data_IF_125320765429
#
_entry.id   IF_125320765429
#
_cell.length_a   1.000
_cell.length_b   1.000
_cell.length_c   1.000
_cell.angle_alpha   90.00
_cell.angle_beta   90.00
_cell.angle_gamma   90.00
#
_symmetry.space_group_name_H-M   'P 1'
#
loop_
_entity.id
_entity.type
_entity.pdbx_description
1 polymer ?
#
# COMPACT_ATOMS: atom_id res chain seq x y z
N UNK A 1 -15.55 -7.66 30.61
CA UNK A 1 -15.08 -7.96 29.74
C UNK A 1 -14.25 -7.01 28.77
N UNK A 2 -12.68 -6.60 29.25
CA UNK A 2 -11.83 -6.08 28.38
C UNK A 2 -11.87 -5.89 27.30
N UNK A 3 -12.58 -5.27 26.20
CA UNK A 3 -12.32 -5.57 24.67
C UNK A 3 -11.13 -5.71 24.20
N UNK A 4 -10.41 -6.44 23.18
CA UNK A 4 -9.33 -6.57 22.74
C UNK A 4 -9.26 -5.55 22.24
N UNK A 5 -8.26 -4.43 22.92
CA UNK A 5 -7.96 -3.15 22.43
C UNK A 5 -6.76 -3.37 21.17
N UNK A 6 -7.60 -2.59 20.04
CA UNK A 6 -6.96 -2.61 18.96
C UNK A 6 -5.27 -1.81 18.95
N UNK A 7 -4.45 -2.59 18.18
CA UNK A 7 -3.11 -1.62 18.18
C UNK A 7 -2.73 -0.88 17.13
N UNK A 8 -2.86 1.01 17.27
CA UNK A 8 -2.60 1.64 15.99
C UNK A 8 -1.50 2.38 16.16
N UNK A 9 -1.07 2.40 14.77
CA UNK A 9 0.61 3.45 14.75
C UNK A 9 0.00 4.38 13.75
N UNK A 10 0.47 5.90 14.17
CA UNK A 10 0.61 7.38 13.04
C UNK A 10 1.25 7.35 13.24
N UNK A 11 1.77 7.77 12.03
CA UNK A 11 3.27 8.25 11.56
C UNK A 11 3.43 9.30 10.74
N UNK A 12 3.69 10.38 11.13
CA UNK A 12 3.77 11.66 9.75
C UNK A 12 4.68 11.56 8.93
N UNK A 13 3.97 11.92 8.11
CA UNK A 13 4.58 11.92 6.15
C UNK A 13 4.68 13.15 6.02
N UNK A 14 5.70 14.25 5.55
CA UNK A 14 5.40 15.75 5.11
C UNK A 14 4.83 15.55 3.78
N UNK A 15 5.15 14.78 2.71
CA UNK A 15 4.61 14.76 1.65
C UNK A 15 4.75 13.42 0.92
N UNK A 16 5.31 12.90 -0.23
CA UNK A 16 4.95 12.18 -1.33
C UNK A 16 6.57 11.52 -1.93
N UNK A 17 7.64 11.92 -1.18
CA UNK A 17 8.83 11.98 -1.42
C UNK A 17 9.41 10.54 -0.96
N UNK A 18 9.82 9.66 -2.10
CA UNK A 18 9.82 8.60 -2.11
C UNK A 18 10.50 7.67 -0.40
N UNK A 19 11.64 8.43 -0.38
CA UNK A 19 12.79 8.12 0.73
C UNK A 19 11.75 8.69 2.03
N UNK A 20 10.88 9.63 2.29
CA UNK A 20 9.84 9.85 3.16
C UNK A 20 8.83 8.69 3.05
N UNK A 21 7.90 8.96 2.85
CA UNK A 21 7.71 7.61 2.54
C UNK A 21 7.92 6.27 3.06
N UNK A 22 8.92 5.80 2.46
CA UNK A 22 10.06 4.56 2.67
C UNK A 22 9.90 4.64 3.99
N UNK A 23 10.59 5.40 4.41
CA UNK A 23 10.98 5.90 6.28
C UNK A 23 9.57 5.51 7.11
N UNK A 24 8.24 6.35 6.48
CA UNK A 24 7.16 6.81 7.67
C UNK A 24 6.14 5.51 7.39
N UNK A 25 6.14 4.57 6.19
CA UNK A 25 5.59 3.32 6.06
C UNK A 25 6.60 2.29 7.08
N UNK A 26 7.74 2.13 6.94
CA UNK A 26 8.61 1.37 7.70
C UNK A 26 8.06 1.16 9.00
N UNK A 27 8.63 2.43 9.85
CA UNK A 27 8.13 2.64 10.82
C UNK A 27 6.57 2.38 11.47
N UNK A 28 5.18 3.04 10.47
CA UNK A 28 4.13 2.71 11.03
C UNK A 28 3.81 1.09 10.87
N UNK A 29 4.57 0.48 10.03
CA UNK A 29 4.52 -0.89 10.04
C UNK A 29 4.96 -1.60 11.14
N UNK A 30 6.29 -1.29 11.45
CA UNK A 30 7.10 -1.72 12.93
C UNK A 30 6.49 -1.23 14.51
N UNK A 31 5.99 -0.12 14.09
CA UNK A 31 4.78 0.08 15.88
C UNK A 31 3.86 -0.80 15.63
N UNK A 32 3.32 -1.35 14.65
CA UNK A 32 2.09 -2.60 15.00
C UNK A 32 2.81 -3.99 14.57
N UNK A 33 4.26 -4.25 14.76
CA UNK A 33 4.58 -5.62 14.63
C UNK A 33 5.04 -6.18 14.03
N UNK A 34 5.24 -4.97 12.42
CA UNK A 34 5.59 -5.50 11.28
C UNK A 34 5.05 -6.94 10.54
N UNK A 35 5.69 -6.85 9.59
CA UNK A 35 4.61 -7.46 8.16
C UNK A 35 4.95 -9.36 8.81
N UNK A 36 6.09 -9.42 9.10
CA UNK A 36 6.76 -10.57 9.71
C UNK A 36 5.61 -11.72 10.18
N UNK A 37 4.76 -11.51 10.98
CA UNK A 37 4.24 -12.15 11.41
C UNK A 37 2.95 -12.83 10.60
N UNK A 38 2.93 -12.03 9.76
CA UNK A 38 1.62 -11.84 8.69
C UNK A 38 2.05 -12.53 7.01
N UNK A 39 2.95 -12.41 6.76
CA UNK A 39 3.68 -12.57 5.35
C UNK A 39 4.73 -13.55 5.59
N UNK A 40 4.41 -15.04 4.90
CA UNK A 40 5.91 -16.44 4.98
C UNK A 40 6.22 -15.79 3.43
N UNK A 41 7.87 -16.47 3.55
CA UNK A 41 8.12 -16.65 1.74
C UNK A 41 7.57 -17.46 1.39
N UNK A 42 7.26 -17.42 0.23
CA UNK A 42 6.79 -17.99 -1.32
C UNK A 42 5.19 -17.41 -1.26
N UNK A 43 5.06 -16.93 -0.54
CA UNK A 43 3.04 -16.30 -0.13
C UNK A 43 2.81 -15.59 -1.72
N UNK A 44 1.68 -15.60 -2.13
CA UNK A 44 1.23 -14.61 -2.42
C UNK A 44 0.88 -13.46 -2.56
N UNK A 45 0.25 -12.08 -2.00
CA UNK A 45 0.19 -11.00 -1.02
C UNK A 45 -0.60 -10.22 -2.13
N UNK A 46 -2.19 -10.10 -2.08
CA UNK A 46 -2.70 -9.18 -2.70
C UNK A 46 -2.61 -7.79 -1.91
N UNK A 47 -2.09 -6.67 -2.69
CA UNK A 47 -2.72 -5.67 -1.90
C UNK A 47 -3.38 -4.88 -2.90
N UNK A 48 -4.67 -4.74 -2.02
CA UNK A 48 -5.94 -3.98 -2.66
C UNK A 48 -5.68 -3.22 -2.55
N UNK A 49 -5.34 -1.79 -3.61
CA UNK A 49 -5.67 -0.31 -3.19
C UNK A 49 -6.75 0.27 -3.49
N UNK A 50 -6.96 1.72 -3.46
CA UNK A 50 -8.30 2.29 -3.88
C UNK A 50 -7.73 2.89 -5.15
N UNK A 51 -8.10 2.72 -6.42
CA UNK A 51 -8.30 3.20 -7.71
C UNK A 51 -9.50 3.65 -8.42
N UNK A 52 -10.36 5.02 -8.18
CA UNK A 52 -11.27 5.28 -8.63
C UNK A 52 -11.42 5.32 -10.02
N UNK A 53 -10.50 6.02 -10.47
CA UNK A 53 -10.23 6.48 -11.73
C UNK A 53 -8.93 6.67 -12.11
N UNK A 54 -8.80 6.59 -14.03
CA UNK A 54 -7.38 7.08 -14.08
C UNK A 54 -7.15 8.30 -14.15
N UNK A 55 -6.42 9.10 -12.73
CA UNK A 55 -6.30 10.62 -12.48
C UNK A 55 -5.04 10.55 -11.63
N UNK A 56 -4.23 11.69 -12.20
CA UNK A 56 -2.66 11.73 -11.64
C UNK A 56 -2.02 12.06 -9.95
N UNK A 57 -1.44 11.40 -9.71
CA UNK A 57 -1.10 11.33 -7.83
C UNK A 57 -1.95 12.90 -7.15
N UNK A 58 -1.27 14.04 -7.96
CA UNK A 58 -2.03 15.28 -7.69
C UNK A 58 -3.76 15.14 -7.02
N UNK A 59 -4.05 15.08 -7.49
CA UNK A 59 -5.97 14.60 -7.36
C UNK A 59 -6.35 14.28 -6.24
N UNK A 60 -5.48 13.33 -5.99
CA UNK A 60 -5.55 12.17 -4.40
C UNK A 60 -7.07 11.31 -4.72
N UNK A 61 -7.22 11.32 -5.82
CA UNK A 61 -8.24 9.88 -5.94
C UNK A 61 -7.91 8.42 -6.14
N UNK A 62 -7.15 8.40 -5.83
CA UNK A 62 -5.93 6.76 -6.02
C UNK A 62 -5.20 6.81 -5.05
N UNK A 63 -4.79 5.60 -4.52
CA UNK A 63 -3.88 5.49 -3.84
C UNK A 63 -2.60 5.70 -4.50
N UNK A 64 -1.86 7.06 -3.59
CA UNK A 64 -0.55 7.42 -4.22
C UNK A 64 0.60 6.22 -4.36
N UNK A 65 1.40 6.75 -5.80
CA UNK A 65 2.36 5.66 -6.25
C UNK A 65 3.23 5.74 -5.76
N UNK A 66 4.11 6.35 -4.88
CA UNK A 66 4.84 6.18 -3.68
C UNK A 66 4.70 5.38 -2.32
N UNK A 67 3.34 5.27 -2.05
CA UNK A 67 3.23 4.66 -0.95
C UNK A 67 2.95 2.73 -1.34
N UNK A 68 2.01 2.67 -2.65
CA UNK A 68 2.23 2.02 -3.51
C UNK A 68 3.53 0.70 -3.35
N UNK A 69 4.18 1.75 -3.99
CA UNK A 69 5.97 1.39 -4.33
C UNK A 69 6.84 0.92 -2.77
N UNK A 70 6.63 1.61 -1.92
CA UNK A 70 7.09 1.26 -0.56
C UNK A 70 6.26 0.17 0.02
N UNK A 71 4.82 -0.37 -0.07
CA UNK A 71 4.37 -1.73 0.53
C UNK A 71 4.99 -2.48 -0.40
N UNK A 72 4.88 -2.54 -1.94
CA UNK A 72 5.27 -3.47 -2.52
C UNK A 72 6.97 -4.01 -2.04
N UNK A 73 7.25 -3.18 -1.75
CA UNK A 73 9.08 -3.36 -1.90
C UNK A 73 9.36 -4.33 -0.54
N UNK A 74 8.52 -3.58 0.95
CA UNK A 74 8.46 -4.35 2.22
C UNK A 74 7.65 -5.84 1.80
N UNK A 75 6.68 -6.10 1.21
CA UNK A 75 6.54 -7.09 0.89
C UNK A 75 6.96 -8.26 0.51
N UNK A 76 8.10 -7.71 -0.88
CA UNK A 76 8.98 -8.47 -1.57
C UNK A 76 10.81 -8.96 -0.91
N UNK A 77 10.51 -7.75 -0.36
CA UNK A 77 11.62 -8.37 1.12
C UNK A 77 11.07 -9.26 1.99
N UNK A 78 10.09 -10.18 1.86
CA UNK A 78 9.25 -10.96 2.44
C UNK A 78 9.74 -12.20 1.67
N UNK A 79 10.94 -12.05 0.90
CA UNK A 79 10.58 -13.17 0.02
C UNK A 79 8.88 -13.50 -0.87
N UNK A 80 8.20 -12.53 -0.67
CA UNK A 80 6.70 -13.05 -1.54
C UNK A 80 6.25 -12.26 -2.27
N UNK A 81 5.58 -12.77 -3.52
CA UNK A 81 4.54 -12.26 -4.62
C UNK A 81 3.66 -11.43 -4.41
N UNK A 82 4.14 -10.42 -5.06
CA UNK A 82 2.95 -9.35 -5.04
C UNK A 82 1.89 -9.24 -6.12
N UNK A 83 0.76 -9.26 -6.05
CA UNK A 83 -0.59 -8.97 -6.70
C UNK A 83 -1.19 -7.81 -6.47
N UNK A 84 -1.33 -6.80 -7.54
CA UNK A 84 -1.75 -5.47 -6.85
C UNK A 84 -2.93 -5.42 -8.17
N UNK A 85 -4.50 -5.28 -7.09
CA UNK A 85 -5.16 -4.96 -7.55
C UNK A 85 -6.59 -4.07 -6.49
N UNK A 86 -7.55 -3.39 -7.59
CA UNK A 86 -8.44 -3.20 -7.25
C UNK A 86 -10.02 -3.40 -7.76
N UNK A 87 -11.14 -3.33 -7.01
CA UNK A 87 -12.73 -3.22 -7.45
C UNK A 87 -13.24 -2.42 -7.66
N UNK A 88 -13.08 -1.38 -8.43
CA UNK A 88 -13.64 -0.14 -8.66
C UNK A 88 -14.48 -0.77 -9.65
N UNK A 89 -15.92 0.13 -9.94
CA UNK A 89 -17.24 -0.35 -11.10
C UNK A 89 -16.35 0.59 -12.57
N UNK A 90 -15.62 1.46 -11.95
CA UNK A 90 -15.16 2.75 -13.38
C UNK A 90 -14.18 1.73 -14.23
N UNK A 91 -13.13 0.88 -13.30
CA UNK A 91 -11.50 0.33 -13.69
C UNK A 91 -11.88 -0.52 -15.13
N UNK A 92 -12.50 -0.57 -14.90
CA UNK A 92 -13.28 -2.30 -15.88
C UNK A 92 -12.98 -1.83 -17.26
N UNK A 93 -13.40 -0.13 -17.90
CA UNK A 93 -13.14 0.48 -18.90
C UNK A 93 -12.14 0.38 -19.78
N UNK A 94 -10.61 1.01 -18.89
CA UNK A 94 -9.29 1.18 -19.28
C UNK A 94 -8.21 1.36 -18.22
N UNK A 95 -8.03 -0.32 -17.88
CA UNK A 95 -6.91 -0.63 -16.72
C UNK A 95 -5.83 -0.35 -17.19
N UNK A 96 -5.14 -0.56 -18.71
CA UNK A 96 -3.87 -0.34 -18.91
C UNK A 96 -3.59 1.21 -18.65
N UNK A 97 -4.15 2.46 -19.11
CA UNK A 97 -4.49 3.74 -18.73
C UNK A 97 -3.80 3.85 -17.67
N UNK A 98 -4.96 3.48 -16.48
CA UNK A 98 -5.04 3.88 -15.11
C UNK A 98 -3.77 3.93 -14.89
N UNK A 99 -2.17 2.41 -14.94
CA UNK A 99 -1.37 2.26 -14.17
C UNK A 99 -0.63 2.95 -15.33
N UNK A 100 -0.89 3.90 -16.07
CA UNK A 100 0.26 4.93 -16.66
C UNK A 100 0.04 6.00 -16.00
N UNK A 101 -1.20 6.12 -15.50
CA UNK A 101 -1.54 7.85 -15.12
C UNK A 101 -1.42 8.34 -13.74
N UNK A 102 -2.32 6.84 -12.96
CA UNK A 102 -1.86 6.65 -11.63
C UNK A 102 -0.24 6.81 -11.10
#
# INVERSE_FOLDING_TARGET
>A
MEGDLSQVSIVKCSDYEQERVDKAVKESLALIGGLGKIIKVGQKVLLKVNIISAEPPERAVTTHPALLRSVIKLVRERGAEVVVGDSSGVVYKDIERTWQVT
#
